data_IF_643882592528
#
_entry.id   IF_643882592528
#
_cell.length_a   1.000
_cell.length_b   1.000
_cell.length_c   1.000
_cell.angle_alpha   90.00
_cell.angle_beta   90.00
_cell.angle_gamma   90.00
#
_symmetry.space_group_name_H-M   'P 1'
#
loop_
_entity.id
_entity.type
_entity.pdbx_description
1 polymer ?
#
# COMPACT_ATOMS: atom_id res chain seq x y z
N UNK A 1 20.44 -19.54 -5.40
CA UNK A 1 20.13 -18.58 -4.78
C UNK A 1 18.48 -18.49 -3.95
N UNK A 2 18.07 -18.99 -2.92
CA UNK A 2 16.79 -19.17 -2.08
C UNK A 2 15.80 -18.01 -2.65
N UNK A 3 14.01 -18.32 -3.03
CA UNK A 3 13.31 -16.96 -3.54
C UNK A 3 13.32 -16.25 -2.22
N UNK A 4 13.04 -14.83 -2.94
CA UNK A 4 12.61 -13.68 -2.33
C UNK A 4 11.24 -13.96 -2.20
N UNK A 5 10.78 -13.61 -0.89
CA UNK A 5 9.31 -13.80 -0.34
C UNK A 5 9.18 -12.59 0.63
N UNK A 6 8.25 -11.70 0.31
CA UNK A 6 7.78 -11.02 1.50
C UNK A 6 6.59 -10.99 1.92
N UNK A 7 6.18 -11.08 3.54
CA UNK A 7 4.80 -11.44 4.14
C UNK A 7 3.82 -9.41 3.00
N UNK A 8 2.50 -10.08 3.87
CA UNK A 8 1.70 -9.38 3.11
C UNK A 8 1.79 -7.92 3.88
N UNK A 9 1.32 -7.26 2.79
CA UNK A 9 1.51 -5.81 3.30
C UNK A 9 0.36 -5.55 4.17
N UNK A 10 0.81 -5.21 5.01
CA UNK A 10 0.07 -4.60 6.32
C UNK A 10 -0.35 -3.18 6.45
N UNK A 11 -1.54 -2.69 6.73
CA UNK A 11 -2.35 -1.30 6.63
C UNK A 11 -1.43 -0.09 7.71
N UNK A 12 -0.47 -0.31 8.33
CA UNK A 12 0.38 -0.01 9.40
C UNK A 12 1.32 0.85 8.31
N UNK A 13 1.69 -0.25 6.89
CA UNK A 13 2.68 0.20 6.22
C UNK A 13 1.76 0.99 5.37
N UNK A 14 0.95 1.03 4.73
CA UNK A 14 0.20 2.23 4.22
C UNK A 14 0.00 3.74 4.62
N UNK A 15 -0.19 3.61 5.86
CA UNK A 15 -0.03 4.52 6.80
C UNK A 15 0.87 5.48 7.06
N UNK A 16 1.94 4.74 7.50
CA UNK A 16 3.25 4.92 7.50
C UNK A 16 3.77 5.79 6.13
N UNK A 17 3.55 4.56 5.33
CA UNK A 17 4.11 5.34 3.61
C UNK A 17 3.90 6.75 3.20
N UNK A 18 2.10 6.88 3.57
CA UNK A 18 1.35 8.24 3.47
C UNK A 18 1.82 9.16 4.08
N UNK A 19 2.31 8.72 5.41
CA UNK A 19 2.63 10.15 5.97
C UNK A 19 4.44 10.27 5.42
N UNK A 20 5.11 9.33 4.80
CA UNK A 20 6.41 9.70 4.53
C UNK A 20 6.92 10.64 3.36
N UNK A 21 5.56 9.61 2.51
CA UNK A 21 5.58 10.34 0.98
C UNK A 21 4.90 11.70 0.61
N UNK A 22 4.20 12.02 1.79
CA UNK A 22 2.86 13.04 1.63
C UNK A 22 1.46 12.43 0.97
N UNK A 23 1.33 11.13 0.51
CA UNK A 23 0.36 10.88 -0.43
C UNK A 23 -0.75 9.60 0.51
N UNK A 24 -1.47 11.01 1.12
CA UNK A 24 -3.27 10.62 1.45
C UNK A 24 -3.99 10.72 1.04
N UNK A 25 -3.75 10.14 -0.56
CA UNK A 25 -5.12 9.32 -1.08
C UNK A 25 -5.77 8.52 -0.35
N UNK A 26 -6.92 8.90 -0.07
CA UNK A 26 -8.08 7.81 0.70
C UNK A 26 -8.29 6.39 0.04
N UNK A 27 -7.84 6.08 -1.13
CA UNK A 27 -8.15 4.95 -1.77
C UNK A 27 -6.69 3.78 -1.22
N UNK A 28 -5.86 4.52 -0.36
CA UNK A 28 -4.97 3.43 0.37
C UNK A 28 -4.87 3.67 1.81
N UNK A 29 -6.40 4.31 2.20
CA UNK A 29 -6.39 4.08 3.72
C UNK A 29 -8.07 4.21 3.92
N UNK A 30 -8.81 4.35 3.12
CA UNK A 30 -10.29 4.23 3.50
C UNK A 30 -10.67 3.00 3.01
N UNK A 31 -11.27 2.15 3.37
CA UNK A 31 -11.87 0.64 2.62
C UNK A 31 -13.32 1.37 2.15
N UNK A 32 -14.09 1.88 2.63
CA UNK A 32 -15.35 2.22 2.47
C UNK A 32 -15.24 3.52 1.04
N UNK A 33 -13.51 4.32 1.32
CA UNK A 33 -13.78 4.99 -0.08
C UNK A 33 -12.91 4.06 -1.15
N UNK A 34 -12.43 3.17 -0.56
CA UNK A 34 -11.94 2.24 -2.18
C UNK A 34 -12.82 1.74 -2.67
N UNK A 35 -13.93 0.74 -1.91
CA UNK A 35 -14.86 0.33 -2.31
C UNK A 35 -15.87 1.31 -3.14
N UNK A 36 -16.23 2.36 -2.46
CA UNK A 36 -17.06 2.76 -3.45
C UNK A 36 -16.67 3.44 -4.44
N UNK A 37 -15.29 3.57 -5.19
CA UNK A 37 -14.30 3.83 -5.99
C UNK A 37 -14.48 2.23 -7.01
N UNK A 38 -14.64 1.35 -6.34
CA UNK A 38 -14.82 0.42 -7.64
C UNK A 38 -14.02 -0.99 -7.24
N UNK A 39 -13.47 -0.65 -6.27
CA UNK A 39 -11.92 -1.45 -5.78
C UNK A 39 -12.68 -2.60 -4.71
N UNK A 40 -11.38 -3.79 -4.47
CA UNK A 40 -11.94 -4.70 -3.38
C UNK A 40 -12.04 -4.30 -2.35
N UNK A 41 -10.95 -3.68 -1.47
CA UNK A 41 -10.38 -3.25 -0.33
C UNK A 41 -9.27 -1.88 -0.64
N UNK A 42 -8.98 -1.45 0.29
CA UNK A 42 -7.67 -0.86 0.39
C UNK A 42 -6.02 -1.40 0.03
N UNK A 43 -5.37 -0.74 -1.08
CA UNK A 43 -4.03 -1.07 -1.55
C UNK A 43 -2.66 -0.18 -1.64
N UNK A 44 -1.96 -1.16 -1.23
CA UNK A 44 -0.22 -0.42 -1.70
C UNK A 44 -0.19 1.00 -2.34
N UNK A 45 -0.11 2.05 -1.71
CA UNK A 45 0.78 2.86 -3.17
C UNK A 45 1.98 1.92 -4.26
N UNK A 46 1.67 2.49 -5.31
CA UNK A 46 2.41 1.66 -6.47
C UNK A 46 4.40 2.18 -5.91
N UNK A 47 4.41 3.31 -5.52
CA UNK A 47 5.81 3.67 -5.29
C UNK A 47 5.93 2.93 -3.77
N UNK A 48 5.38 2.56 -3.00
CA UNK A 48 5.48 1.40 -1.77
C UNK A 48 5.81 0.40 -2.61
N UNK A 49 5.10 -0.36 -3.50
CA UNK A 49 5.42 -1.60 -4.14
C UNK A 49 6.58 -1.65 -5.01
N UNK A 50 7.54 -0.42 -5.43
CA UNK A 50 8.78 0.07 -5.94
C UNK A 50 9.61 0.17 -5.37
N UNK A 51 9.92 0.38 -3.87
CA UNK A 51 10.39 0.07 -2.88
C UNK A 51 10.66 -1.26 -2.49
N UNK A 52 9.91 -2.13 -2.03
CA UNK A 52 9.64 -3.49 -2.06
C UNK A 52 10.47 -4.51 -3.20
N UNK A 53 10.80 -3.74 -4.44
CA UNK A 53 11.39 -4.38 -5.56
C UNK A 53 12.55 -3.85 -5.20
N UNK A 54 12.98 -2.95 -5.00
CA UNK A 54 14.71 -1.93 -5.26
C UNK A 54 15.08 -3.00 -3.80
N UNK A 55 14.62 -3.56 -2.88
CA UNK A 55 15.30 -4.15 -1.86
C UNK A 55 15.76 -5.89 -1.95
#
# INVERSE_FOLDING_TARGET
MPALVKPPVQQIQLTRYAGASGDFNPIHQDAAFAKAAGMGDVFAHGMLSMGFVAQ
#
